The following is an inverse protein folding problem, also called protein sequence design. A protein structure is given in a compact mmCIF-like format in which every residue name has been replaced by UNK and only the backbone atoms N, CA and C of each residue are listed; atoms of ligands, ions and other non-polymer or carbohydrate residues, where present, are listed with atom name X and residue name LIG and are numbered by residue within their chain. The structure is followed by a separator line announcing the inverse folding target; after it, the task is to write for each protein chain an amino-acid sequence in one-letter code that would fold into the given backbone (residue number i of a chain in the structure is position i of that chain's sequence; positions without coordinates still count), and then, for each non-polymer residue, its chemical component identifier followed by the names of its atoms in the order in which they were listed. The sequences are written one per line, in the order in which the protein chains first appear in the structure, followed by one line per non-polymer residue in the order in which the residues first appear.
data_IF_611802974624
#
_entry.id   IF_611802974624
#
_cell.length_a   1.000
_cell.length_b   1.000
_cell.length_c   1.000
_cell.angle_alpha   90.00
_cell.angle_beta   90.00
_cell.angle_gamma   90.00
#
_symmetry.space_group_name_H-M   'P 1'
#
loop_
_entity.id
_entity.type
_entity.pdbx_description
1 polymer ?
#
# COMPACT_ATOMS: atom_id res chain seq x y z
N UNK A 1 -0.95 -15.13 7.09
CA UNK A 1 0.32 -14.60 7.33
C UNK A 1 0.40 -14.32 8.51
N UNK A 2 2.29 -14.47 8.45
CA UNK A 2 2.73 -13.53 9.77
C UNK A 2 2.62 -12.47 9.13
N UNK A 3 3.94 -11.56 9.84
CA UNK A 3 4.28 -10.45 9.43
C UNK A 3 5.45 -10.05 8.23
N UNK A 4 6.24 -10.92 9.07
CA UNK A 4 7.71 -10.91 8.34
C UNK A 4 7.49 -11.61 6.65
N UNK A 5 6.57 -13.23 6.86
CA UNK A 5 6.13 -13.57 5.03
C UNK A 5 5.80 -12.08 4.96
N UNK A 6 4.61 -11.43 5.28
CA UNK A 6 4.00 -10.26 4.46
C UNK A 6 4.96 -9.32 3.87
N UNK A 7 5.96 -8.81 4.80
CA UNK A 7 7.01 -7.98 4.28
C UNK A 7 7.84 -8.40 2.91
N UNK A 8 8.20 -10.05 3.14
CA UNK A 8 9.25 -10.51 2.15
C UNK A 8 8.19 -10.65 0.88
N UNK A 9 6.78 -10.52 1.04
CA UNK A 9 5.76 -10.95 -0.39
C UNK A 9 5.49 -9.80 -0.69
N UNK A 10 5.43 -8.62 0.18
CA UNK A 10 5.17 -7.19 0.05
C UNK A 10 6.50 -6.75 -1.00
N UNK A 11 7.63 -7.03 -0.66
CA UNK A 11 9.11 -6.49 -1.00
C UNK A 11 9.24 -7.11 -2.43
N UNK A 12 8.72 -8.82 -2.37
CA UNK A 12 9.16 -8.78 -4.07
C UNK A 12 8.03 -8.67 -5.05
N UNK A 13 6.58 -8.88 -4.44
CA UNK A 13 5.84 -7.76 -5.59
C UNK A 13 5.75 -6.99 -5.79
N UNK A 14 6.49 -6.17 -5.13
CA UNK A 14 6.58 -4.74 -5.60
C UNK A 14 8.16 -4.50 -6.82
N UNK A 15 9.20 -5.29 -6.46
CA UNK A 15 10.40 -5.52 -7.37
C UNK A 15 9.41 -6.25 -8.33
N UNK A 16 8.54 -6.83 -8.62
CA UNK A 16 7.75 -7.63 -9.73
C UNK A 16 7.45 -6.39 -10.29
N UNK A 17 6.41 -5.25 -9.60
CA UNK A 17 6.28 -4.50 -10.44
C UNK A 17 7.33 -3.22 -10.85
N UNK A 18 8.09 -3.30 -10.09
CA UNK A 18 9.29 -2.49 -11.02
C UNK A 18 9.90 -2.66 -12.04
N UNK A 19 10.17 -4.09 -12.09
CA UNK A 19 10.56 -4.85 -13.47
C UNK A 19 9.54 -5.17 -14.39
N UNK A 20 8.33 -4.51 -14.33
CA UNK A 20 7.05 -4.60 -15.61
C UNK A 20 7.03 -3.64 -16.09
N UNK A 21 7.52 -2.11 -15.31
CA UNK A 21 7.59 -1.45 -15.21
C UNK A 21 8.80 -0.18 -15.73
N UNK A 22 9.83 -1.02 -15.85
CA UNK A 22 11.05 -0.99 -15.90
C UNK A 22 11.25 0.89 -15.04
N UNK A 23 11.27 0.80 -13.87
CA UNK A 23 11.69 1.99 -13.51
C UNK A 23 10.91 1.45 -11.73
N UNK A 24 10.93 2.41 -10.67
CA UNK A 24 10.63 2.15 -9.48
C UNK A 24 9.23 2.96 -9.34
N UNK A 25 8.20 2.12 -9.13
CA UNK A 25 6.88 2.49 -9.43
C UNK A 25 6.66 2.97 -7.77
N UNK A 26 6.27 1.63 -7.28
CA UNK A 26 5.82 2.01 -5.78
C UNK A 26 7.55 2.28 -4.73
N UNK A 27 7.94 3.52 -4.63
CA UNK A 27 9.49 3.11 -3.53
C UNK A 27 9.19 3.36 -1.91
N UNK A 28 7.90 3.73 -1.85
CA UNK A 28 7.33 3.69 -0.15
C UNK A 28 6.49 2.89 0.01
N UNK A 29 6.38 1.89 0.78
CA UNK A 29 5.14 1.07 1.58
C UNK A 29 5.24 0.97 2.56
N UNK A 30 3.85 1.17 3.55
CA UNK A 30 3.10 0.69 4.83
C UNK A 30 2.38 -0.16 4.99
N UNK A 31 2.69 -1.02 6.15
CA UNK A 31 1.60 -1.86 6.97
C UNK A 31 1.26 -1.45 8.17
N UNK A 32 -0.38 -1.14 8.52
CA UNK A 32 -0.91 -0.10 9.26
C UNK A 32 -1.93 -1.06 9.81
N UNK A 33 -2.13 -1.30 11.09
CA UNK A 33 -3.52 -1.94 11.45
C UNK A 33 -4.65 -0.45 12.12
N UNK A 34 -5.62 -0.85 11.76
CA UNK A 34 -6.79 0.13 12.23
C UNK A 34 -8.04 -0.90 12.77
N UNK A 35 -7.11 -1.32 14.20
CA UNK A 35 -7.95 -1.87 15.25
C UNK A 35 -8.37 -1.06 16.09
N UNK A 36 -9.53 -0.62 16.87
CA UNK A 36 -10.16 0.22 17.31
C UNK A 36 -9.33 0.96 18.64
N UNK A 37 -9.15 1.73 18.60
CA UNK A 37 -8.34 2.29 19.83
C UNK A 37 -6.26 1.55 19.70
N UNK A 38 -6.08 1.62 18.47
CA UNK A 38 -4.59 0.48 18.58
C UNK A 38 -4.46 0.86 17.28
N UNK A 39 -4.55 2.05 16.42
CA UNK A 39 -4.11 2.16 15.14
C UNK A 39 -2.66 2.19 15.16
N UNK A 40 -1.72 1.65 14.65
CA UNK A 40 -0.67 1.41 14.74
C UNK A 40 -0.11 1.09 13.27
N UNK A 41 1.78 1.25 13.15
CA UNK A 41 2.60 1.11 12.08
C UNK A 41 2.91 -0.69 12.11
N UNK A 42 3.01 -1.38 11.40
CA UNK A 42 3.41 -2.65 11.74
C UNK A 42 4.57 -3.00 11.07
N UNK A 43 4.28 -2.21 9.86
CA UNK A 43 5.96 -2.51 9.11
C UNK A 43 6.32 -0.80 8.45
N UNK A 44 6.84 -0.94 7.98
CA UNK A 44 7.40 0.49 6.73
C UNK A 44 8.65 0.02 5.81
N UNK A 45 8.44 0.35 4.67
CA UNK A 45 10.09 0.82 4.18
C UNK A 45 9.84 1.65 2.85
N UNK A 46 11.13 2.18 3.14
CA UNK A 46 10.76 3.67 1.89
C UNK A 46 12.24 5.19 2.46
N UNK A 47 12.02 5.83 1.67
CA UNK A 47 13.12 6.72 1.44
C UNK A 47 12.70 7.56 3.04
N UNK A 48 11.27 7.68 3.44
CA UNK A 48 11.26 8.66 4.60
C UNK A 48 11.09 8.02 5.95
N UNK A 49 11.74 7.35 5.82
CA UNK A 49 11.62 6.64 7.61
C UNK A 49 11.12 7.45 9.06
N UNK A 50 12.30 8.53 8.82
CA UNK A 50 12.17 9.00 10.06
C UNK A 50 10.74 10.20 9.60
N UNK A 51 10.86 10.76 8.99
CA UNK A 51 9.62 12.43 8.60
C UNK A 51 8.53 11.52 8.83
N UNK A 52 8.19 10.21 7.95
CA UNK A 52 7.11 9.52 8.34
C UNK A 52 6.76 8.91 9.18
N UNK A 53 7.46 8.22 10.52
CA UNK A 53 7.33 8.72 11.78
C UNK A 53 6.35 9.35 12.52
N UNK A 54 7.33 10.80 12.13
CA UNK A 54 6.67 11.41 12.75
C UNK A 54 5.25 12.20 12.80
N UNK A 55 5.29 12.05 11.11
CA UNK A 55 3.81 12.94 10.42
C UNK A 55 2.41 12.13 10.57
N UNK A 56 2.97 10.54 10.66
CA UNK A 56 1.55 9.35 10.70
C UNK A 56 0.84 9.76 11.92
N UNK A 57 1.59 9.99 13.04
CA UNK A 57 0.61 9.86 14.28
C UNK A 57 -0.58 10.94 14.54
N UNK A 58 -0.27 11.96 13.14
CA UNK A 58 -1.15 12.93 12.90
C UNK A 58 -2.02 12.52 11.86
N UNK A 59 -1.70 11.76 11.03
CA UNK A 59 -2.17 11.29 9.70
C UNK A 59 -2.81 9.79 10.13
N UNK A 60 -2.93 9.24 11.03
CA UNK A 60 -3.55 7.74 10.96
C UNK A 60 -5.20 7.54 11.54
N UNK A 61 -5.63 8.86 11.94
CA UNK A 61 -7.13 9.04 12.27
C UNK A 61 -7.44 9.63 11.20
N UNK A 62 -7.20 10.57 10.03
CA UNK A 62 -8.51 11.00 8.93
C UNK A 62 -7.92 9.95 7.85
N UNK A 63 -6.88 8.61 7.75
CA UNK A 63 -6.61 7.68 7.06
C UNK A 63 -7.32 6.32 7.23
N UNK A 64 -7.21 6.03 8.62
CA UNK A 64 -8.02 5.48 9.42
C UNK A 64 -9.60 5.40 8.91
N UNK A 65 -10.54 6.62 8.68
CA UNK A 65 -11.40 7.11 8.46
C UNK A 65 -11.97 6.97 6.66
N UNK A 66 -11.06 7.14 6.26
CA UNK A 66 -10.82 7.03 4.88
C UNK A 66 -10.76 5.87 4.22
N UNK A 67 -10.46 4.79 4.87
CA UNK A 67 -10.26 3.42 4.76
C UNK A 67 -11.28 2.47 4.80
N UNK A 68 -11.88 2.98 6.32
CA UNK A 68 -13.25 2.54 6.44
C UNK A 68 -14.13 2.75 5.37
N UNK A 69 -14.50 4.20 5.55
CA UNK A 69 -15.31 4.30 4.07
C UNK A 69 -15.68 3.76 3.06
N UNK A 70 -14.33 3.17 2.28
CA UNK A 70 -14.21 2.68 1.45
C UNK A 70 -14.19 1.19 1.29
N UNK A 71 -15.08 0.63 2.41
CA UNK A 71 -15.37 -0.79 2.82
C UNK A 71 -14.48 -1.84 1.97
N UNK A 72 -13.82 -2.08 1.68
CA UNK A 72 -12.57 -3.25 1.41
C UNK A 72 -12.76 -4.34 1.88
N UNK A 73 -12.72 -5.58 1.82
CA UNK A 73 -12.99 -6.60 2.09
C UNK A 73 -10.77 -7.26 1.99
N UNK A 74 -11.15 -8.34 2.63
CA UNK A 74 -9.42 -8.77 2.74
C UNK A 74 -9.26 -9.09 1.13
N UNK A 75 -7.90 -8.82 0.94
CA UNK A 75 -7.53 -8.64 -0.62
C UNK A 75 -8.25 -7.48 -1.19
N UNK A 76 -9.31 -7.16 -0.98
CA UNK A 76 -9.43 -6.10 -2.42
C UNK A 76 -8.47 -4.50 -2.31
N UNK A 77 -8.30 -4.09 -3.07
CA UNK A 77 -7.15 -2.96 -3.49
C UNK A 77 -8.12 -2.00 -4.27
N UNK A 78 -7.27 -0.31 -4.14
CA UNK A 78 -7.55 0.77 -4.56
C UNK A 78 -6.50 1.53 -5.32
N UNK A 79 -6.32 2.34 -6.33
CA UNK A 79 -5.93 3.33 -6.33
C UNK A 79 -5.95 4.40 -6.77
N UNK A 80 -5.54 5.61 -5.93
CA UNK A 80 -5.81 6.55 -5.62
C UNK A 80 -6.16 7.20 -7.12
N UNK A 81 -7.30 8.18 -7.26
CA UNK A 81 -7.42 8.95 -8.43
C UNK A 81 -6.98 10.12 -8.42
N UNK A 82 -6.57 10.44 -7.82
CA UNK A 82 -5.68 11.93 -7.65
C UNK A 82 -4.60 11.90 -6.48
N UNK A 83 -3.17 11.69 -6.32
CA UNK A 83 -2.56 11.45 -5.23
C UNK A 83 -2.13 12.59 -4.32
N UNK A 84 -2.73 13.84 -4.98
CA UNK A 84 -2.21 15.37 -4.76
C UNK A 84 -3.34 15.27 -3.36
N UNK A 85 -4.71 14.42 -3.00
CA UNK A 85 -5.48 14.64 -1.98
C UNK A 85 -5.55 13.30 -1.44
N UNK A 86 -5.06 12.21 -1.77
CA UNK A 86 -5.39 10.92 -0.78
C UNK A 86 -3.77 10.46 0.23
N UNK A 87 -2.78 10.14 1.00
CA UNK A 87 -2.32 10.55 1.27
C UNK A 87 -1.39 8.68 1.26
N UNK A 88 -1.91 7.83 0.00
CA UNK A 88 -1.89 7.14 -0.84
C UNK A 88 -1.83 7.10 -2.31
N UNK A 89 -0.72 6.38 -3.17
CA UNK A 89 -1.32 6.02 -4.27
C UNK A 89 -1.69 4.73 -4.38
N UNK A 90 -1.49 3.10 -3.96
CA UNK A 90 -2.19 2.72 -4.00
C UNK A 90 -2.29 1.76 -2.35
N UNK A 91 -3.42 1.04 -2.09
CA UNK A 91 -3.79 0.28 -1.49
C UNK A 91 -4.34 -0.90 -1.54
N UNK A 92 -4.18 -1.86 -0.51
CA UNK A 92 -4.68 -3.46 -0.32
C UNK A 92 -5.54 -4.05 1.62
N UNK A 93 -6.57 -4.16 1.36
CA UNK A 93 -6.68 -4.30 2.76
C UNK A 93 -5.71 -6.23 3.01
N UNK A 94 -5.05 -6.11 4.00
CA UNK A 94 -4.12 -7.41 4.07
C UNK A 94 -4.89 -8.08 5.24
N UNK A 95 -5.67 -7.57 5.91
CA UNK A 95 -5.86 -8.65 7.10
C UNK A 95 -7.33 -7.90 7.67
N UNK A 96 -7.38 -8.42 9.21
CA UNK A 96 -8.90 -8.01 9.45
C UNK A 96 -9.06 -6.84 9.86
N UNK A 97 -7.96 -6.26 10.42
CA UNK A 97 -7.43 -4.67 10.22
C UNK A 97 -6.49 -3.89 9.69
N UNK A 98 -5.60 -4.68 8.89
CA UNK A 98 -4.99 -4.56 8.53
C UNK A 98 -4.47 -3.54 7.09
N UNK A 99 -3.71 -3.03 6.85
CA UNK A 99 -4.08 -2.32 5.64
C UNK A 99 -2.19 -2.00 4.96
N UNK A 100 -2.03 -2.45 3.65
CA UNK A 100 -1.21 -2.23 2.74
C UNK A 100 -1.24 -0.54 1.94
N UNK A 101 -0.09 0.15 2.40
CA UNK A 101 -0.27 1.24 1.82
C UNK A 101 1.23 1.83 1.04
N UNK A 102 0.77 2.24 -0.61
CA UNK A 102 1.71 1.92 -1.22
C UNK A 102 2.07 3.77 -1.67
N UNK A 103 3.15 3.88 -2.00
CA UNK A 103 3.83 5.46 -2.29
C UNK A 103 4.76 5.11 -3.30
N UNK A 104 4.47 6.28 -4.39
CA UNK A 104 5.67 7.53 -5.59
C UNK A 104 6.00 8.17 -4.82
N UNK A 105 7.05 8.57 -4.61
CA UNK A 105 7.74 10.09 -3.85
C UNK A 105 7.46 10.88 -4.81
N UNK A 106 8.41 10.80 -6.05
CA UNK A 106 8.19 11.45 -7.06
C UNK A 106 7.05 11.62 -8.54
N UNK A 107 6.66 10.72 -8.36
CA UNK A 107 5.40 11.19 -9.27
C UNK A 107 3.92 10.60 -8.93
N UNK A 108 2.84 11.39 -8.91
CA UNK A 108 2.05 11.27 -9.35
C UNK A 108 0.96 10.19 -9.43
N UNK A 109 -0.14 9.57 -9.46
CA UNK A 109 -0.86 8.61 -10.27
C UNK A 109 -1.31 8.84 -11.49
N UNK A 110 -1.50 10.03 -11.85
CA UNK A 110 -1.81 10.38 -13.32
C UNK A 110 -0.91 10.54 -13.74
N UNK A 111 0.65 11.03 -13.34
CA UNK A 111 1.75 10.88 -14.51
C UNK A 111 2.11 9.27 -14.40
N UNK A 112 1.68 8.35 -13.44
CA UNK A 112 2.26 6.83 -13.52
C UNK A 112 1.16 6.24 -14.41
N UNK A 113 -0.08 6.83 -14.42
CA UNK A 113 -0.99 6.45 -15.61
C UNK A 113 -0.87 6.72 -16.87
N UNK A 114 -0.34 7.62 -17.48
CA UNK A 114 0.11 8.02 -18.71
C UNK A 114 1.11 6.88 -19.56
N UNK A 115 2.18 6.09 -18.74
CA UNK A 115 2.85 5.13 -19.26
C UNK A 115 2.30 4.04 -19.29
N UNK A 116 2.56 3.23 -20.69
CA UNK A 116 1.61 1.87 -21.47
C UNK A 116 1.86 0.70 -20.23
N UNK A 117 3.09 0.86 -19.54
CA UNK A 117 3.19 -0.21 -18.97
C UNK A 117 2.82 -0.45 -17.59
N UNK A 118 1.87 0.64 -17.05
CA UNK A 118 1.25 0.87 -15.71
C UNK A 118 0.38 -0.70 -16.05
N UNK A 119 -0.28 -0.84 -16.78
CA UNK A 119 -1.10 -1.98 -16.80
C UNK A 119 -0.68 -2.78 -16.95
N UNK A 120 0.35 -3.71 -17.31
CA UNK A 120 1.34 -4.71 -17.14
C UNK A 120 2.08 -4.59 -15.72
N UNK A 121 2.35 -3.54 -15.19
CA UNK A 121 3.06 -3.32 -13.57
C UNK A 121 1.45 -3.78 -12.47
N UNK A 122 0.73 -3.56 -12.85
CA UNK A 122 -0.78 -4.12 -11.91
C UNK A 122 -0.41 -5.37 -11.99
N UNK A 123 -0.78 -6.24 -12.64
CA UNK A 123 -0.50 -7.66 -12.68
C UNK A 123 -0.04 -8.39 -11.73
N UNK A 124 1.28 -7.22 -11.13
CA UNK A 124 1.73 -7.88 -9.86
C UNK A 124 1.41 -7.77 -8.78
N UNK A 125 0.82 -6.41 -8.69
CA UNK A 125 -0.28 -5.90 -7.12
C UNK A 125 -1.41 -6.99 -7.45
N UNK A 126 -2.26 -6.86 -8.46
CA UNK A 126 -3.40 -7.87 -8.52
C UNK A 126 -3.01 -9.72 -8.40
N UNK A 127 -1.81 -10.32 -8.53
CA UNK A 127 -0.97 -11.27 -7.13
C UNK A 127 -0.98 -11.15 -5.90
N UNK A 128 -0.69 -10.03 -5.49
CA UNK A 128 -0.19 -9.68 -4.15
C UNK A 128 -1.47 -9.56 -3.65
N UNK A 129 -2.66 -9.15 -4.49
CA UNK A 129 -3.86 -9.03 -3.58
C UNK A 129 -4.53 -10.86 -3.30
N UNK A 130 -4.53 -11.30 -4.74
CA UNK A 130 -4.87 -12.65 -3.99
C UNK A 130 -4.16 -12.87 -3.35
N UNK A 131 -2.87 -13.40 -2.94
CA UNK A 131 -2.14 -13.45 -1.77
C UNK A 131 -2.76 -13.72 -0.54
N UNK A 132 -3.20 -12.09 -0.45
CA UNK A 132 -3.49 -11.80 1.18
C UNK A 132 -5.24 -12.48 0.94
N UNK A 133 -5.90 -12.68 -0.22
CA UNK A 133 -7.12 -12.84 -0.07
C UNK A 133 -7.04 -14.35 0.38
N UNK A 134 -5.92 -15.37 0.26
CA UNK A 134 -6.08 -16.45 0.53
C UNK A 134 -5.59 -16.89 1.90
N UNK A 135 -4.33 -15.72 1.81
CA UNK A 135 -3.50 -15.66 3.32
C UNK A 135 -3.55 -14.32 4.10
N UNK A 136 -4.53 -14.23 4.57
CA UNK A 136 -4.55 -12.58 5.51
C UNK A 136 -3.13 -12.60 6.46
N UNK A 137 -2.89 -11.43 6.55
CA UNK A 137 -2.30 -11.22 7.83
C UNK A 137 -3.23 -11.54 8.60
N UNK A 138 -2.83 -11.70 9.96
CA UNK A 138 -2.91 -12.02 11.87
C UNK A 138 -1.68 -11.67 12.25
#
# INVERSE_FOLDING_TARGET
MHLDVAKSTITAALARMNALFNKPLFDEWVVVSFEPGRDAVLAYQGPRAESFRREFADDIVPLSREMADKRLSVGDFDFAREAASTRFDACIRVGTAGYLLCNNTAKSMAEIRQDPRWIQAQKAFVALSNTFRADPLE
#
